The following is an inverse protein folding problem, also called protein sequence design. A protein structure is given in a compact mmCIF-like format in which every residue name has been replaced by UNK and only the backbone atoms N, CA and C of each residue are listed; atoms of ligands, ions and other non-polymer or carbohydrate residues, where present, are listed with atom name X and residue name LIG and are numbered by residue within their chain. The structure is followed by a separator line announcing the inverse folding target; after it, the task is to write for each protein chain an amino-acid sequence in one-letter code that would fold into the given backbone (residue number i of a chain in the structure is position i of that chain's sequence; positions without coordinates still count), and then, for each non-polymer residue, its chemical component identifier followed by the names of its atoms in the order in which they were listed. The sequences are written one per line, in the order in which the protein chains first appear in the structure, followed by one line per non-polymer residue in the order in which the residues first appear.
data_IF_886926728307
#
_entry.id   IF_886926728307
#
_cell.length_a   1.000
_cell.length_b   1.000
_cell.length_c   1.000
_cell.angle_alpha   90.00
_cell.angle_beta   90.00
_cell.angle_gamma   90.00
#
_symmetry.space_group_name_H-M   'P 1'
#
loop_
_entity.id
_entity.type
_entity.pdbx_description
1 polymer ?
#
# COMPACT_ATOMS: atom_id res chain seq x y z
N UNK A 1 25.06 18.29 40.76
CA UNK A 1 23.99 18.22 40.53
C UNK A 1 23.42 19.22 39.80
N UNK A 2 24.54 20.16 39.07
CA UNK A 2 23.60 20.96 37.96
C UNK A 2 23.46 20.32 36.42
N UNK A 3 24.15 18.77 36.27
CA UNK A 3 24.64 18.27 34.93
C UNK A 3 23.24 17.58 34.89
N UNK A 4 22.00 17.42 35.61
CA UNK A 4 20.83 16.34 35.35
C UNK A 4 19.96 17.06 34.77
N UNK A 5 20.11 18.01 35.27
CA UNK A 5 18.69 18.90 34.68
C UNK A 5 18.62 19.46 32.91
N UNK A 6 19.89 19.16 32.60
CA UNK A 6 20.20 19.61 31.01
C UNK A 6 20.39 17.98 30.08
N UNK A 7 20.44 17.02 30.75
CA UNK A 7 20.28 16.10 29.71
C UNK A 7 18.61 15.66 29.72
N UNK A 8 17.52 16.19 30.83
CA UNK A 8 16.21 15.66 30.55
C UNK A 8 15.86 16.69 29.47
N UNK A 9 16.39 17.98 29.15
CA UNK A 9 15.30 18.83 28.09
C UNK A 9 15.95 18.31 26.66
N UNK A 10 16.85 17.48 26.28
CA UNK A 10 17.25 16.93 24.70
C UNK A 10 16.12 15.57 24.72
N UNK A 11 15.64 15.14 25.40
CA UNK A 11 14.40 13.95 25.32
C UNK A 11 13.08 14.43 24.66
N UNK A 12 12.85 16.02 24.79
CA UNK A 12 11.50 16.32 24.62
C UNK A 12 11.80 16.92 22.98
N UNK A 13 12.54 16.87 22.03
CA UNK A 13 12.77 16.94 20.49
C UNK A 13 12.96 16.07 19.94
N UNK A 14 12.65 14.82 20.15
CA UNK A 14 12.07 13.85 18.99
C UNK A 14 11.05 14.25 18.03
N UNK A 15 11.54 14.47 16.86
CA UNK A 15 10.44 14.87 15.86
C UNK A 15 9.22 13.66 15.94
N UNK A 16 8.24 14.11 15.95
CA UNK A 16 6.98 13.03 15.57
C UNK A 16 7.19 13.13 14.09
N UNK A 17 8.17 12.03 13.69
CA UNK A 17 7.87 12.36 12.19
C UNK A 17 6.56 11.25 11.85
N UNK A 18 6.16 11.83 10.90
CA UNK A 18 5.36 10.93 9.63
C UNK A 18 5.95 9.61 9.17
N UNK A 19 5.79 8.42 10.55
CA UNK A 19 6.44 7.05 9.58
C UNK A 19 5.16 6.92 8.64
N UNK A 20 5.58 6.54 7.57
CA UNK A 20 5.41 5.21 6.16
C UNK A 20 6.12 4.18 6.48
N UNK A 21 5.49 3.23 6.83
CA UNK A 21 6.09 1.48 6.91
C UNK A 21 6.00 0.66 5.34
N UNK A 22 7.10 0.77 6.00
CA UNK A 22 7.72 -0.29 4.67
C UNK A 22 8.24 -1.62 5.11
N UNK A 23 7.65 -2.67 4.70
CA UNK A 23 7.97 -4.14 4.78
C UNK A 23 7.88 -4.66 3.76
N UNK A 24 7.92 -6.36 4.05
CA UNK A 24 7.71 -7.27 2.89
C UNK A 24 6.54 -8.36 3.31
N UNK A 25 5.88 -8.38 2.26
CA UNK A 25 4.80 -9.74 2.26
C UNK A 25 4.96 -10.04 1.76
N UNK A 26 4.39 -11.70 2.05
CA UNK A 26 3.93 -12.78 0.88
C UNK A 26 2.41 -12.81 0.49
N UNK A 27 2.35 -12.63 -0.79
CA UNK A 27 0.81 -12.31 -1.12
C UNK A 27 -0.12 -13.85 -1.26
N UNK A 28 -0.91 -14.01 -0.40
CA UNK A 28 -1.74 -15.29 -0.52
C UNK A 28 -3.35 -15.40 -0.63
N UNK A 29 -3.50 -13.76 -1.55
CA UNK A 29 -4.94 -13.77 -2.45
C UNK A 29 -4.71 -12.74 -2.51
N UNK A 30 -5.84 -13.10 -4.14
CA UNK A 30 -5.99 -12.04 -5.04
C UNK A 30 -7.31 -11.44 -4.41
N UNK A 31 -8.26 -10.08 -4.09
CA UNK A 31 -9.59 -9.91 -4.12
C UNK A 31 -10.37 -9.52 -5.06
N UNK A 32 -9.92 -8.45 -5.77
CA UNK A 32 -9.32 -7.49 -7.10
C UNK A 32 -8.62 -6.94 -7.77
N UNK A 33 -9.03 -6.54 -8.74
CA UNK A 33 -7.37 -6.01 -9.01
C UNK A 33 -6.41 -4.66 -8.87
N UNK A 34 -7.35 -4.35 -7.97
CA UNK A 34 -6.71 -3.03 -6.56
C UNK A 34 -6.17 -3.52 -5.13
N UNK A 35 -6.63 -4.85 -4.80
CA UNK A 35 -6.81 -5.27 -3.81
C UNK A 35 -6.50 -7.04 -3.34
N UNK A 36 -5.46 -7.38 -2.57
CA UNK A 36 -4.61 -8.23 -2.14
C UNK A 36 -4.53 -8.69 -0.44
N UNK A 37 -4.59 -9.86 -0.50
CA UNK A 37 -4.34 -10.01 1.00
C UNK A 37 -2.77 -10.56 1.26
N UNK A 38 -1.93 -10.42 1.80
CA UNK A 38 -0.19 -10.78 2.67
C UNK A 38 -0.13 -11.16 3.83
N UNK A 39 0.84 -11.86 3.78
CA UNK A 39 1.02 -12.81 4.86
C UNK A 39 2.29 -12.22 5.62
N UNK A 40 2.81 -11.05 6.60
CA UNK A 40 3.34 -10.59 7.09
C UNK A 40 4.55 -11.36 7.59
N UNK A 41 5.81 -11.14 8.36
CA UNK A 41 6.73 -11.88 9.17
C UNK A 41 6.33 -12.21 10.44
N UNK A 42 5.45 -11.84 10.89
CA UNK A 42 4.35 -12.37 12.23
C UNK A 42 3.71 -13.80 11.77
N UNK A 43 3.28 -13.85 10.32
CA UNK A 43 2.22 -14.66 9.75
C UNK A 43 1.15 -14.10 10.14
N UNK A 44 0.73 -12.69 10.09
CA UNK A 44 -0.43 -12.48 10.29
C UNK A 44 -1.09 -11.57 8.85
N UNK A 45 -2.27 -12.63 8.50
CA UNK A 45 -2.75 -12.06 7.75
C UNK A 45 -3.03 -10.38 7.39
N UNK A 46 -2.53 -9.60 6.47
CA UNK A 46 -3.23 -8.35 6.09
C UNK A 46 -3.47 -7.99 4.88
N UNK A 47 -4.66 -7.20 4.87
CA UNK A 47 -5.36 -6.71 3.80
C UNK A 47 -4.77 -5.30 2.95
N UNK A 48 -4.95 -5.12 1.95
CA UNK A 48 -4.06 -4.68 1.57
C UNK A 48 -5.02 -3.77 -0.04
N UNK A 49 -4.68 -2.16 0.09
CA UNK A 49 -5.52 -1.70 -1.28
C UNK A 49 -4.47 -1.14 -2.02
N UNK A 50 -4.26 -1.33 -3.03
CA UNK A 50 -2.82 -0.44 -3.78
C UNK A 50 -3.40 0.86 -3.65
N UNK A 51 -2.31 2.02 -3.13
CA UNK A 51 -2.41 2.88 -3.67
C UNK A 51 -2.52 3.83 -4.86
N UNK A 52 -3.42 5.00 -5.27
CA UNK A 52 -3.81 5.72 -6.06
C UNK A 52 -4.13 5.00 -7.76
N UNK A 53 -4.78 3.88 -7.39
CA UNK A 53 -5.20 3.23 -8.86
C UNK A 53 -6.97 2.88 -8.19
N UNK A 54 -7.51 2.82 -8.99
CA UNK A 54 -8.70 2.03 -8.87
C UNK A 54 -9.08 0.80 -10.43
N UNK A 55 -9.37 -0.05 -9.58
CA UNK A 55 -9.62 -1.16 -10.08
C UNK A 55 -10.89 -1.50 -10.63
N UNK A 56 -11.61 -2.20 -11.79
CA UNK A 56 -13.18 -2.95 -11.67
C UNK A 56 -13.17 -3.75 -10.96
N UNK A 57 -14.37 -3.71 -10.00
CA UNK A 57 -14.74 -4.72 -8.96
C UNK A 57 -15.10 -6.13 -10.05
N UNK A 58 -15.15 -6.96 -9.23
CA UNK A 58 -14.95 -8.79 -9.40
C UNK A 58 -16.33 -8.65 -10.26
N UNK A 59 -17.54 -8.01 -10.10
CA UNK A 59 -18.83 -8.25 -10.75
C UNK A 59 -18.96 -7.65 -11.69
N UNK A 60 -18.08 -6.08 -11.96
CA UNK A 60 -17.92 -5.44 -13.23
C UNK A 60 -17.51 -5.94 -14.03
N UNK A 61 -17.66 -5.26 -15.81
CA UNK A 61 -16.88 -5.72 -16.72
C UNK A 61 -15.37 -5.55 -16.57
N UNK A 62 -14.82 -6.49 -16.98
CA UNK A 62 -13.01 -6.93 -16.84
C UNK A 62 -12.97 -6.66 -15.47
N UNK A 63 -13.49 -7.21 -14.45
CA UNK A 63 -13.22 -7.80 -13.32
C UNK A 63 -12.20 -8.53 -12.86
N UNK A 64 -12.74 -9.47 -13.61
CA UNK A 64 -11.96 -10.87 -13.21
C UNK A 64 -10.55 -10.60 -14.42
N UNK A 65 -10.50 -10.44 -15.26
CA UNK A 65 -9.31 -9.67 -16.05
C UNK A 65 -8.47 -9.01 -15.34
N UNK A 66 -8.87 -8.12 -14.54
CA UNK A 66 -8.02 -7.34 -13.52
C UNK A 66 -7.40 -7.77 -12.36
N UNK A 67 -8.22 -9.18 -11.97
CA UNK A 67 -8.22 -9.62 -10.44
C UNK A 67 -7.04 -10.78 -11.10
N UNK A 68 -7.51 -11.66 -12.08
CA UNK A 68 -6.53 -12.23 -12.73
C UNK A 68 -5.06 -11.77 -13.39
N UNK A 69 -5.11 -10.48 -13.75
CA UNK A 69 -3.95 -10.09 -14.24
C UNK A 69 -2.50 -9.59 -12.72
N UNK A 70 -3.39 -8.91 -11.73
CA UNK A 70 -2.73 -8.37 -10.57
C UNK A 70 -2.21 -9.95 -10.27
N UNK A 71 -3.02 -11.11 -10.17
CA UNK A 71 -2.69 -11.89 -9.77
C UNK A 71 -1.31 -12.86 -10.64
N UNK A 72 -0.96 -12.86 -11.76
CA UNK A 72 0.19 -12.95 -12.23
C UNK A 72 1.37 -12.37 -12.05
N UNK A 73 1.16 -11.00 -11.38
CA UNK A 73 2.28 -10.16 -11.04
C UNK A 73 2.51 -10.42 -9.73
N UNK A 74 1.49 -10.94 -8.88
CA UNK A 74 2.07 -10.95 -7.35
C UNK A 74 1.94 -11.88 -6.81
N UNK A 75 0.61 -12.86 -7.49
CA UNK A 75 0.35 -14.20 -6.58
C UNK A 75 1.68 -15.30 -6.15
N UNK A 76 1.35 -15.45 -4.63
CA UNK A 76 2.42 -16.40 -4.38
C UNK A 76 4.06 -15.43 -3.70
N UNK A 77 4.05 -14.08 -4.59
CA UNK A 77 5.54 -13.91 -4.52
C UNK A 77 5.30 -12.86 -3.04
N UNK A 78 6.98 -12.38 -3.23
CA UNK A 78 6.85 -11.31 -1.87
C UNK A 78 6.95 -10.05 -2.45
N UNK A 79 6.33 -9.25 -1.86
CA UNK A 79 6.17 -8.00 -2.55
C UNK A 79 6.66 -7.26 -1.19
N UNK A 80 7.09 -5.46 -1.73
CA UNK A 80 7.30 -4.47 -0.97
C UNK A 80 6.21 -3.62 -0.82
N UNK A 81 5.79 -3.34 0.61
CA UNK A 81 4.80 -2.83 0.76
C UNK A 81 5.06 -0.88 1.36
N UNK A 82 4.59 -0.61 0.92
CA UNK A 82 4.59 0.97 1.72
C UNK A 82 3.57 1.27 2.01
N UNK A 83 3.16 1.27 2.76
CA UNK A 83 2.09 1.97 3.97
C UNK A 83 1.80 3.35 4.16
N UNK A 84 1.20 4.20 4.20
CA UNK A 84 0.75 5.34 4.20
C UNK A 84 -0.61 5.55 4.80
N UNK A 85 -1.55 4.80 4.87
CA UNK A 85 -2.73 5.04 5.17
C UNK A 85 -3.54 4.08 5.64
N UNK A 86 -4.64 3.96 6.32
CA UNK A 86 -5.62 2.55 6.54
C UNK A 86 -6.87 3.15 6.20
N UNK A 87 -7.85 2.67 5.67
CA UNK A 87 -9.01 2.65 5.02
C UNK A 87 -9.84 2.48 6.76
N UNK A 88 -11.14 2.60 6.47
CA UNK A 88 -12.34 2.74 7.51
C UNK A 88 -12.60 1.16 7.74
N UNK A 89 -12.21 0.36 6.60
CA UNK A 89 -12.52 -1.53 6.52
C UNK A 89 -11.00 -1.92 7.25
N UNK A 90 -10.48 -1.55 7.62
CA UNK A 90 -9.37 -2.04 8.18
C UNK A 90 -8.50 -2.56 6.50
N UNK A 91 -8.07 -2.32 5.80
CA UNK A 91 -7.16 -2.05 4.67
C UNK A 91 -5.88 -1.17 4.23
N UNK A 92 -5.23 -1.63 4.63
CA UNK A 92 -3.78 -0.87 4.33
C UNK A 92 -3.60 -0.39 2.82
N UNK A 93 -3.33 0.84 3.26
CA UNK A 93 -3.11 1.71 1.42
C UNK A 93 -1.77 1.82 1.50
N UNK A 94 -1.19 1.43 0.43
CA UNK A 94 0.10 1.10 -0.03
C UNK A 94 0.71 1.08 -1.39
N UNK A 95 1.92 1.54 -1.64
CA UNK A 95 2.42 1.31 -3.05
C UNK A 95 3.19 0.08 -2.76
N UNK A 96 2.92 -0.66 -4.02
CA UNK A 96 3.61 -2.00 -3.93
C UNK A 96 4.26 -1.72 -4.97
N UNK A 97 5.45 -2.90 -4.75
CA UNK A 97 7.00 -3.36 -5.65
C UNK A 97 6.83 -4.30 -5.68
N UNK A 98 6.98 -5.31 -6.67
CA UNK A 98 7.53 -6.67 -6.54
C UNK A 98 9.26 -6.48 -6.38
N UNK A 99 9.74 -7.58 -6.42
CA UNK A 99 11.07 -8.07 -6.20
C UNK A 99 12.12 -7.76 -6.53
N UNK A 100 11.69 -7.36 -8.43
CA UNK A 100 12.21 -7.16 -9.21
C UNK A 100 12.31 -5.53 -9.36
N UNK A 101 11.14 -4.85 -8.62
CA UNK A 101 11.35 -3.60 -8.05
C UNK A 101 10.42 -2.87 -9.04
N UNK A 102 9.23 -3.27 -9.98
CA UNK A 102 8.40 -2.82 -10.66
C UNK A 102 6.81 -2.07 -9.35
N UNK A 103 6.82 -1.02 -9.92
CA UNK A 103 5.12 -1.23 -9.31
C UNK A 103 4.20 -1.05 -10.07
N UNK A 104 3.45 -1.93 -9.26
CA UNK A 104 2.79 -2.89 -9.29
C UNK A 104 1.36 -2.17 -9.89
N UNK A 105 0.85 -0.56 -9.25
CA UNK A 105 -0.20 0.11 -9.31
C UNK A 105 0.06 0.48 -11.13
N UNK A 106 1.22 0.80 -11.33
CA UNK A 106 1.75 1.26 -12.72
C UNK A 106 1.46 0.03 -13.67
N UNK A 107 2.25 -0.86 -13.20
CA UNK A 107 1.83 -2.33 -14.14
C UNK A 107 0.13 -2.67 -14.41
N UNK A 108 -0.69 -2.14 -13.93
CA UNK A 108 -2.01 -2.26 -13.51
C UNK A 108 -2.64 -1.37 -14.88
N UNK A 109 -1.97 -0.04 -14.58
CA UNK A 109 -2.72 0.80 -15.31
C UNK A 109 -2.22 0.47 -16.60
N UNK A 110 -1.06 0.27 -16.91
CA UNK A 110 -0.61 0.26 -18.68
C UNK A 110 -0.95 -0.82 -19.07
N UNK A 111 -1.56 -2.11 -17.96
CA UNK A 111 -2.17 -3.05 -18.69
C UNK A 111 -3.77 -2.74 -19.35
N UNK A 112 -3.97 -1.81 -18.86
CA UNK A 112 -5.67 -1.15 -19.55
C UNK A 112 -6.61 -1.62 -18.38
N UNK A 113 -6.11 -2.25 -17.22
CA UNK A 113 -6.95 -3.04 -16.19
C UNK A 113 -6.94 -2.13 -14.81
N UNK A 114 -6.66 -0.85 -14.78
CA UNK A 114 -6.84 0.05 -13.87
C UNK A 114 -6.91 1.39 -14.17
N UNK A 115 -7.63 2.46 -13.42
CA UNK A 115 -7.03 3.65 -13.96
C UNK A 115 -6.73 4.67 -12.36
N UNK A 116 -5.85 6.09 -12.64
CA UNK A 116 -5.36 6.57 -11.79
C UNK A 116 -6.18 7.18 -10.68
N UNK A 117 -6.21 7.06 -9.64
CA UNK A 117 -7.34 7.21 -8.50
C UNK A 117 -6.96 9.38 -8.14
N UNK A 118 -7.69 9.69 -8.87
CA UNK A 118 -7.22 11.47 -8.89
C UNK A 118 -8.42 12.21 -7.14
N UNK A 119 -9.02 10.88 -6.61
CA UNK A 119 -9.92 12.16 -5.63
C UNK A 119 -8.69 12.66 -4.31
N UNK A 120 -7.63 12.16 -4.31
CA UNK A 120 -6.93 13.16 -3.70
C UNK A 120 -6.16 14.51 -3.93
N UNK A 121 -5.47 14.08 -5.31
CA UNK A 121 -5.13 15.17 -6.12
C UNK A 121 -5.70 16.41 -6.24
N UNK A 122 -7.28 16.17 -6.66
CA UNK A 122 -8.26 17.38 -6.50
C UNK A 122 -8.34 18.27 -5.06
N UNK A 123 -7.94 17.72 -4.13
CA UNK A 123 -8.09 18.67 -2.59
C UNK A 123 -6.38 19.64 -2.79
N UNK A 124 -5.53 19.32 -3.24
CA UNK A 124 -3.98 19.53 -3.56
C UNK A 124 -4.48 20.98 -4.32
N UNK A 125 -4.90 20.72 -5.50
CA UNK A 125 -5.12 21.90 -6.39
C UNK A 125 -6.41 22.77 -6.56
N UNK A 126 -6.66 23.02 -5.11
CA UNK A 126 -7.61 24.10 -5.00
C UNK A 126 -7.18 24.74 -3.58
N UNK A 127 -6.12 24.82 -2.90
CA UNK A 127 -5.34 25.54 -2.75
C UNK A 127 -3.68 26.01 -3.31
#
# INVERSE_FOLDING_TARGET
MRNCLKIFLLLTLLPFGLYSQTFQVKVIGISDGDTFTGLNSDNLQLKFRIHGIDAPEKKQAYGTKAREHLGSLIFKQNVTVDVNDRDRWGRYIARVATEDGRDVGKEMIQAGLAWHYKHFDNILIKI
#
